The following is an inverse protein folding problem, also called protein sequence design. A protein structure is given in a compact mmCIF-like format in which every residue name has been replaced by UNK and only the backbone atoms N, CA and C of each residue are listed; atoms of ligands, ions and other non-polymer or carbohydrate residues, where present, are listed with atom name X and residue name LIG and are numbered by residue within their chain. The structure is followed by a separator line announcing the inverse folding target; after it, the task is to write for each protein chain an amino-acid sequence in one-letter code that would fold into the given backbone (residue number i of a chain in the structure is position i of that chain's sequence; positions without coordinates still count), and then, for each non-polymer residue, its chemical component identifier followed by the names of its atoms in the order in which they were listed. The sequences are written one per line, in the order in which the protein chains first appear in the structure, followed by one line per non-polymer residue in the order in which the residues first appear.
data_IF_828192341235
#
_entry.id   IF_828192341235
#
_cell.length_a   1.000
_cell.length_b   1.000
_cell.length_c   1.000
_cell.angle_alpha   90.00
_cell.angle_beta   90.00
_cell.angle_gamma   90.00
#
_symmetry.space_group_name_H-M   'P 1'
#
loop_
_entity.id
_entity.type
_entity.pdbx_description
1 polymer ?
#
# COMPACT_ATOMS: atom_id res chain seq x y z
N UNK A 1 -14.22 -8.26 8.30
CA UNK A 1 -13.55 -6.42 8.41
C UNK A 1 -12.85 -6.75 6.58
N UNK A 2 -13.11 -5.97 5.96
CA UNK A 2 -12.41 -5.49 4.86
C UNK A 2 -10.99 -5.14 4.77
N UNK A 3 -9.50 -5.60 4.83
CA UNK A 3 -8.35 -5.08 4.81
C UNK A 3 -8.56 -4.62 3.60
N UNK A 4 -7.48 -3.43 3.97
CA UNK A 4 -7.68 -2.55 2.58
C UNK A 4 -5.90 -2.67 1.50
N UNK A 5 -5.24 -3.22 2.18
CA UNK A 5 -4.22 -3.60 1.13
C UNK A 5 -5.02 -4.55 0.42
N UNK A 6 -5.53 -5.55 0.93
CA UNK A 6 -6.27 -6.66 -0.07
C UNK A 6 -7.15 -6.06 -0.64
N UNK A 7 -7.96 -4.99 -0.79
CA UNK A 7 -8.94 -4.55 -1.69
C UNK A 7 -8.32 -4.27 -2.57
N UNK A 8 -7.48 -3.05 -2.57
CA UNK A 8 -6.55 -2.78 -3.31
C UNK A 8 -6.01 -3.61 -4.31
N UNK A 9 -5.36 -4.72 -4.04
CA UNK A 9 -4.88 -5.62 -4.73
C UNK A 9 -5.66 -6.38 -5.47
N UNK A 10 -6.91 -6.54 -5.44
CA UNK A 10 -8.33 -7.01 -5.47
C UNK A 10 -8.56 -5.79 -6.86
N UNK A 11 -8.85 -4.96 -5.94
CA UNK A 11 -9.84 -3.92 -7.32
C UNK A 11 -8.30 -3.30 -8.37
N UNK A 12 -7.34 -4.31 -8.28
CA UNK A 12 -6.37 -3.97 -9.36
C UNK A 12 -6.47 -5.21 -10.40
N UNK A 13 -6.68 -6.40 -9.66
CA UNK A 13 -6.70 -7.31 -10.36
C UNK A 13 -7.73 -7.75 -11.54
N UNK A 14 -8.88 -7.32 -10.67
CA UNK A 14 -10.29 -7.01 -11.52
C UNK A 14 -10.26 -5.67 -12.51
N UNK A 15 -9.40 -4.99 -12.57
CA UNK A 15 -9.17 -3.56 -13.30
C UNK A 15 -10.84 -2.83 -12.65
N UNK A 16 -11.16 -3.24 -11.38
CA UNK A 16 -12.42 -2.32 -11.12
C UNK A 16 -11.77 -0.41 -10.30
N UNK A 17 -12.41 0.25 -10.50
CA UNK A 17 -12.37 1.96 -10.41
C UNK A 17 -12.39 2.00 -9.01
N UNK A 18 -11.16 2.55 -8.41
CA UNK A 18 -10.79 2.79 -7.44
C UNK A 18 -11.39 4.58 -7.37
N UNK A 19 -11.66 5.09 -6.57
CA UNK A 19 -12.24 6.56 -6.25
C UNK A 19 -11.33 7.28 -5.19
N UNK A 20 -10.96 7.87 -5.31
CA UNK A 20 -10.51 9.17 -4.48
C UNK A 20 -10.97 10.30 -4.36
N UNK A 21 -11.50 10.63 -3.06
CA UNK A 21 -11.65 12.40 -2.64
C UNK A 21 -10.54 12.67 -2.01
N UNK A 22 -10.81 14.17 -1.43
CA UNK A 22 -10.01 14.87 -0.55
C UNK A 22 -8.75 14.06 -0.09
N UNK A 23 -9.40 12.95 1.06
CA UNK A 23 -8.90 12.58 2.13
C UNK A 23 -9.09 11.06 2.19
N UNK A 24 -9.63 10.46 1.21
CA UNK A 24 -10.48 9.16 1.38
C UNK A 24 -10.29 8.35 0.04
N UNK A 25 -10.00 7.02 0.21
CA UNK A 25 -9.57 6.44 -0.90
C UNK A 25 -10.88 5.09 -0.88
N UNK A 26 -11.94 5.07 -1.93
CA UNK A 26 -12.96 4.19 -1.85
C UNK A 26 -12.99 2.97 -3.15
N UNK A 27 -13.30 2.03 -2.15
CA UNK A 27 -13.45 0.83 -2.80
C UNK A 27 -14.77 0.34 -2.62
N UNK A 28 -16.01 1.01 -4.14
CA UNK A 28 -17.45 0.82 -4.01
C UNK A 28 -18.04 1.73 -2.70
N UNK A 29 -18.42 0.79 -1.64
CA UNK A 29 -19.01 1.88 -0.63
C UNK A 29 -18.40 2.16 0.56
N UNK A 30 -16.89 1.23 0.54
CA UNK A 30 -16.21 1.29 1.76
C UNK A 30 -14.93 2.44 1.45
N UNK A 31 -14.43 3.14 2.42
CA UNK A 31 -13.81 4.04 2.35
C UNK A 31 -13.02 3.93 3.46
N UNK A 32 -11.53 4.34 3.22
CA UNK A 32 -10.04 4.69 4.40
C UNK A 32 -9.80 6.21 4.22
N UNK A 33 -9.17 6.04 5.00
CA UNK A 33 -8.35 7.66 5.07
C UNK A 33 -7.04 7.08 4.18
N UNK A 34 -6.65 8.12 3.25
CA UNK A 34 -5.50 8.08 2.77
C UNK A 34 -4.09 7.44 3.39
N UNK A 35 -4.21 8.21 4.73
CA UNK A 35 -3.31 8.01 5.19
C UNK A 35 -2.99 6.45 7.03
N UNK A 36 -4.02 5.92 6.18
CA UNK A 36 -4.05 4.37 6.60
C UNK A 36 -3.55 3.82 6.64
N UNK A 37 -2.45 3.41 7.55
CA UNK A 37 -1.48 2.29 7.60
C UNK A 37 -2.16 0.83 7.29
N UNK A 38 -1.65 0.68 6.35
CA UNK A 38 -1.75 -0.88 5.82
C UNK A 38 -1.17 -2.32 6.88
N UNK A 39 -1.09 -2.91 6.70
CA UNK A 39 -0.30 -3.83 7.02
C UNK A 39 1.17 -4.79 6.08
N UNK A 40 1.35 -3.75 5.60
CA UNK A 40 2.83 -3.95 4.76
C UNK A 40 3.84 -3.13 5.31
N UNK A 41 4.61 -3.83 5.93
CA UNK A 41 5.95 -3.42 6.78
C UNK A 41 7.27 -2.82 5.83
N UNK A 42 7.50 -1.31 6.06
CA UNK A 42 8.54 -0.86 5.59
C UNK A 42 9.48 -1.56 5.51
N UNK A 43 10.27 -1.53 4.61
CA UNK A 43 12.32 -2.27 4.34
C UNK A 43 12.62 -2.23 5.90
N UNK A 44 12.81 -0.61 6.28
CA UNK A 44 13.34 0.01 7.91
C UNK A 44 12.77 -0.10 9.00
N UNK A 45 11.63 -0.69 8.70
CA UNK A 45 10.59 -1.35 10.08
C UNK A 45 11.52 -2.25 10.85
N UNK A 46 11.26 -2.14 12.44
CA UNK A 46 11.79 -3.20 13.71
C UNK A 46 13.33 -2.87 13.07
N UNK A 47 14.22 -2.94 12.51
CA UNK A 47 15.94 -2.94 12.36
C UNK A 47 16.46 -1.85 13.27
N UNK A 48 16.73 -3.02 13.92
CA UNK A 48 17.80 -1.99 15.30
C UNK A 48 16.69 -1.25 16.34
N UNK A 49 15.93 -2.25 16.47
CA UNK A 49 14.96 -1.64 17.70
C UNK A 49 14.36 -0.42 17.21
N UNK A 50 14.06 0.20 16.02
CA UNK A 50 13.24 0.81 15.32
C UNK A 50 12.03 0.39 15.78
N UNK A 51 10.87 1.64 15.58
CA UNK A 51 9.52 1.19 15.77
C UNK A 51 9.24 0.79 14.58
N UNK A 52 8.06 0.13 14.31
CA UNK A 52 7.25 -0.89 13.41
C UNK A 52 6.97 -0.03 12.55
N UNK A 53 6.92 0.43 11.52
CA UNK A 53 6.55 1.04 10.66
C UNK A 53 5.23 0.68 9.21
N UNK A 54 4.96 1.07 8.82
CA UNK A 54 3.98 0.52 7.71
C UNK A 54 3.90 1.78 6.72
N UNK A 55 3.47 0.86 5.24
CA UNK A 55 3.11 1.82 4.41
C UNK A 55 1.74 2.57 4.20
N UNK A 56 1.32 3.41 3.94
CA UNK A 56 -0.03 4.16 3.74
C UNK A 56 -0.21 3.94 2.76
N UNK A 57 -2.15 3.89 2.86
CA UNK A 57 -2.77 3.28 1.82
C UNK A 57 -2.62 4.64 0.77
N UNK A 58 -1.93 5.94 0.35
CA UNK A 58 -1.84 6.32 -0.47
C UNK A 58 -0.68 6.16 -1.18
N UNK A 59 0.45 5.57 -0.25
CA UNK A 59 1.77 5.53 -0.44
C UNK A 59 1.82 4.03 -1.61
N UNK A 60 0.94 3.32 -1.25
CA UNK A 60 0.10 1.71 -2.54
C UNK A 60 -0.02 2.56 -3.33
N UNK A 61 -1.32 3.10 -3.47
CA UNK A 61 -2.16 3.59 -4.30
C UNK A 61 -1.55 4.21 -5.54
N UNK A 62 -0.21 4.88 -4.66
CA UNK A 62 0.63 6.01 -5.48
C UNK A 62 1.52 5.07 -6.38
N UNK A 63 2.30 4.46 -5.69
CA UNK A 63 2.98 3.40 -6.64
C UNK A 63 2.22 2.51 -7.61
N UNK A 64 1.36 2.16 -7.69
CA UNK A 64 0.09 1.13 -8.75
C UNK A 64 0.19 1.95 -9.37
N UNK A 65 -0.10 3.19 -9.80
CA UNK A 65 -0.38 4.50 -10.68
C UNK A 65 0.51 5.16 -11.57
N UNK A 66 1.92 4.30 -10.79
CA UNK A 66 3.16 4.79 -11.25
C UNK A 66 3.77 3.60 -11.62
N UNK A 67 3.80 2.44 -11.80
CA UNK A 67 4.27 0.99 -12.16
C UNK A 67 5.25 1.14 -13.07
N UNK A 68 4.90 1.51 -13.99
CA UNK A 68 5.89 1.82 -15.11
C UNK A 68 7.26 2.99 -15.40
N UNK A 69 7.00 3.98 -14.32
CA UNK A 69 7.96 4.94 -14.36
C UNK A 69 8.98 3.98 -13.87
N UNK A 70 10.31 4.62 -14.03
CA UNK A 70 11.54 4.27 -13.27
C UNK A 70 11.29 4.80 -11.64
N UNK A 71 12.36 3.35 -10.74
CA UNK A 71 12.48 3.98 -9.37
C UNK A 71 12.44 5.61 -9.11
N UNK A 72 13.53 6.45 -9.66
CA UNK A 72 14.38 7.44 -9.56
C UNK A 72 12.97 8.52 -10.24
N UNK A 73 11.67 8.57 -10.96
CA UNK A 73 10.99 9.12 -11.55
C UNK A 73 9.45 9.08 -10.29
N UNK A 74 9.42 7.83 -10.01
CA UNK A 74 8.14 7.28 -9.58
C UNK A 74 8.58 8.15 -8.01
N UNK A 75 9.91 8.28 -7.85
CA UNK A 75 10.48 9.29 -6.08
C UNK A 75 10.18 10.60 -6.35
N UNK A 76 10.64 11.03 -7.38
CA UNK A 76 10.64 12.69 -7.82
C UNK A 76 9.54 13.39 -7.40
N UNK A 77 8.48 12.18 -8.12
CA UNK A 77 6.76 12.56 -8.44
C UNK A 77 6.33 12.48 -7.17
N UNK A 78 6.32 11.59 -6.41
CA UNK A 78 5.96 11.19 -5.14
C UNK A 78 6.07 12.71 -4.23
N UNK A 79 7.42 12.81 -4.21
CA UNK A 79 7.64 13.96 -3.07
C UNK A 79 7.50 15.71 -4.38
N UNK A 80 7.09 15.17 -5.29
CA UNK A 80 6.32 16.55 -6.10
C UNK A 80 4.99 16.90 -6.18
N UNK A 81 4.45 15.76 -5.20
CA UNK A 81 2.85 15.46 -4.95
C UNK A 81 2.94 15.81 -3.15
N UNK A 82 3.85 15.76 -2.30
CA UNK A 82 4.25 15.07 -1.00
C UNK A 82 3.12 13.98 -0.61
N UNK A 83 3.59 13.18 -1.43
CA UNK A 83 3.01 11.73 -1.12
C UNK A 83 4.10 10.61 -0.35
N UNK A 84 3.87 9.96 1.14
CA UNK A 84 5.03 9.29 1.02
C UNK A 84 4.97 8.01 -0.34
N UNK A 85 6.82 7.79 -0.10
CA UNK A 85 7.15 6.64 -1.32
C UNK A 85 7.50 5.68 -0.83
N UNK A 86 7.26 4.37 -1.53
CA UNK A 86 7.93 3.08 -1.51
C UNK A 86 9.10 2.70 -1.52
N UNK A 87 10.04 2.02 -0.66
CA UNK A 87 11.70 2.45 -0.69
C UNK A 87 11.77 0.95 -2.03
N UNK A 88 13.52 1.18 -2.86
CA UNK A 88 13.72 0.33 -3.40
C UNK A 88 13.45 -1.08 -3.30
N UNK A 89 13.83 -1.58 -2.18
CA UNK A 89 13.97 -3.20 -1.76
C UNK A 89 12.53 -3.24 -2.15
N UNK A 90 11.22 -2.82 -1.44
CA UNK A 90 10.17 -3.44 -1.06
C UNK A 90 9.32 -3.08 -2.51
N UNK A 91 9.65 -2.06 -4.02
CA UNK A 91 8.80 -1.94 -5.02
C UNK A 91 8.29 -3.11 -5.96
N UNK A 92 9.62 -4.30 -6.32
CA UNK A 92 9.31 -5.05 -6.83
C UNK A 92 8.61 -6.14 -5.79
N UNK A 93 8.78 -6.92 -5.60
CA UNK A 93 7.72 -7.48 -4.27
C UNK A 93 6.28 -6.91 -4.34
N UNK A 94 6.51 -5.76 -3.82
CA UNK A 94 4.87 -5.38 -3.27
C UNK A 94 4.05 -5.47 -4.73
N UNK A 95 4.91 -4.83 -6.14
CA UNK A 95 3.93 -4.45 -7.33
C UNK A 95 3.39 -5.90 -7.75
N UNK A 96 4.49 -6.94 -7.64
CA UNK A 96 4.15 -8.39 -7.76
C UNK A 96 2.97 -8.60 -6.90
N UNK A 97 2.70 -8.37 -5.76
CA UNK A 97 1.89 -9.22 -4.84
C UNK A 97 0.06 -8.56 -5.50
N UNK A 98 0.26 -6.66 -5.37
CA UNK A 98 -0.95 -6.22 -5.70
C UNK A 98 -1.20 -6.15 -7.17
N UNK A 99 0.00 -6.81 -8.32
CA UNK A 99 -0.61 -7.26 -9.74
C UNK A 99 -1.33 -8.95 -9.59
N UNK A 100 -0.85 -9.47 -8.60
CA UNK A 100 -1.69 -10.48 -8.53
C UNK A 100 -0.49 -12.23 -8.90
N UNK A 101 0.76 -11.42 -9.51
CA UNK A 101 1.68 -12.12 -9.90
C UNK A 101 2.69 -13.00 -8.71
N UNK A 102 2.07 -12.95 -7.30
CA UNK A 102 2.67 -13.40 -6.50
C UNK A 102 1.77 -13.30 -5.13
N UNK A 103 1.12 -14.59 -4.95
CA UNK A 103 -0.06 -14.74 -3.68
C UNK A 103 0.43 -14.69 -2.93
N UNK A 104 1.58 -13.81 -2.07
CA UNK A 104 2.27 -13.80 -1.00
C UNK A 104 3.09 -12.68 -1.03
N UNK A 105 3.24 -12.37 0.06
CA UNK A 105 4.82 -11.24 0.51
C UNK A 105 5.22 -11.18 1.61
N UNK A 106 6.43 -11.15 2.05
CA UNK A 106 7.23 -11.68 3.67
C UNK A 106 7.05 -10.09 4.46
N UNK A 107 6.69 -9.74 3.97
CA UNK A 107 6.60 -8.19 4.50
C UNK A 107 4.73 -7.92 4.67
N UNK A 108 4.02 -8.93 4.41
CA UNK A 108 2.70 -8.32 5.47
C UNK A 108 2.96 -8.91 6.27
N UNK A 109 2.28 -8.27 7.46
CA UNK A 109 2.04 -8.54 9.18
C UNK A 109 0.97 -9.21 8.95
N UNK A 110 0.27 -10.67 9.17
CA UNK A 110 -0.58 -11.00 8.75
C UNK A 110 -1.02 -10.93 10.51
N UNK A 111 -0.66 -10.81 11.45
CA UNK A 111 -1.42 -10.46 12.86
C UNK A 111 -1.74 -9.40 13.31
N UNK A 112 -1.42 -8.48 11.92
CA UNK A 112 -1.97 -7.31 12.31
C UNK A 112 -3.70 -7.26 11.94
N UNK A 113 -3.73 -7.61 10.67
CA UNK A 113 -4.77 -8.08 10.15
C UNK A 113 -6.05 -8.39 11.17
N UNK A 114 -5.85 -9.33 11.89
CA UNK A 114 -6.56 -10.19 13.23
C UNK A 114 -6.85 -9.12 13.97
N UNK A 115 -5.82 -8.04 14.90
CA UNK A 115 -6.64 -7.10 15.93
C UNK A 115 -7.35 -6.11 15.51
N UNK A 116 -7.37 -6.11 13.69
CA UNK A 116 -8.71 -5.10 13.82
C UNK A 116 -10.14 -5.28 13.48
N UNK A 117 -10.59 -6.47 13.97
CA UNK A 117 -11.13 -7.41 13.93
C UNK A 117 -12.35 -7.10 15.27
N UNK A 118 -11.57 -6.88 16.41
CA UNK A 118 -12.05 -6.51 17.43
C UNK A 118 -13.06 -4.81 17.59
N UNK A 119 -14.34 -4.73 17.21
CA UNK A 119 -14.78 -3.42 17.57
C UNK A 119 -16.31 -3.77 17.86
#
# INVERSE_FOLDING_TARGET
MADPLIMLRMYNIDKKKIRINDNDILFGDLSWPKTFESNYFAYDSGKNGSTRRYYTLECLLFLLNNATLRHSEYVQQAKAKNVPYIRRPDRKPLLAYLSGESPSCDNIDYDSTLQNLDF
#
